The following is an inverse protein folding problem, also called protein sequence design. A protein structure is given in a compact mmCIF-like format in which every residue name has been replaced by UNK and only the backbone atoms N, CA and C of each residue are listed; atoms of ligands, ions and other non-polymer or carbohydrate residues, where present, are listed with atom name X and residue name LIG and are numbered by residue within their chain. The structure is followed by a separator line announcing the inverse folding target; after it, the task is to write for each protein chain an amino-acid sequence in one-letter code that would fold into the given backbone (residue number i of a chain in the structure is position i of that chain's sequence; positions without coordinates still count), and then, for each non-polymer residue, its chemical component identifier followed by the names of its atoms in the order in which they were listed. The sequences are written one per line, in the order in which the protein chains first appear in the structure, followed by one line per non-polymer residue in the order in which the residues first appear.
data_IF_482414542912
#
_entry.id   IF_482414542912
#
_cell.length_a   1.000
_cell.length_b   1.000
_cell.length_c   1.000
_cell.angle_alpha   90.00
_cell.angle_beta   90.00
_cell.angle_gamma   90.00
#
_symmetry.space_group_name_H-M   'P 1'
#
loop_
_entity.id
_entity.type
_entity.pdbx_description
1 polymer ?
#
# COMPACT_ATOMS: atom_id res chain seq x y z
N UNK A 1 17.03 -3.83 -13.91
CA UNK A 1 15.57 -2.79 -14.74
C UNK A 1 14.34 -3.61 -14.32
N UNK A 2 14.13 -2.67 -12.63
CA UNK A 2 12.87 -2.99 -12.26
C UNK A 2 11.50 -3.19 -12.72
N UNK A 3 11.29 -3.22 -13.95
CA UNK A 3 10.12 -3.22 -14.60
C UNK A 3 10.16 -4.31 -15.41
N UNK A 4 8.91 -5.50 -14.86
CA UNK A 4 7.99 -6.69 -15.06
C UNK A 4 7.62 -6.60 -16.31
N UNK A 5 7.26 -6.15 -17.61
CA UNK A 5 6.44 -5.98 -18.33
C UNK A 5 4.81 -7.02 -18.16
N UNK A 6 5.24 -8.57 -17.74
CA UNK A 6 4.36 -9.53 -17.30
C UNK A 6 3.19 -9.02 -16.62
N UNK A 7 3.46 -8.00 -16.26
CA UNK A 7 2.65 -7.57 -14.50
C UNK A 7 1.74 -6.18 -15.54
N UNK A 8 2.08 -5.90 -15.96
CA UNK A 8 1.18 -4.70 -16.97
C UNK A 8 -0.35 -5.09 -17.32
N UNK A 9 -0.97 -6.73 -17.38
CA UNK A 9 -2.02 -7.22 -17.51
C UNK A 9 -2.50 -7.23 -16.60
N UNK A 10 -1.75 -7.37 -15.02
CA UNK A 10 -2.82 -7.40 -13.62
C UNK A 10 -3.41 -5.72 -13.43
N UNK A 11 -2.49 -4.70 -13.92
CA UNK A 11 -2.83 -3.36 -13.73
C UNK A 11 -4.38 -3.09 -13.77
N UNK A 12 -4.45 -2.80 -14.61
CA UNK A 12 -6.48 -2.41 -14.56
C UNK A 12 -6.79 -3.12 -13.60
N UNK A 13 -7.35 -4.24 -13.45
CA UNK A 13 -8.13 -5.10 -12.97
C UNK A 13 -7.48 -4.94 -11.35
N UNK A 14 -6.08 -5.02 -11.46
CA UNK A 14 -5.94 -4.57 -9.20
C UNK A 14 -6.00 -2.91 -9.13
N UNK A 15 -6.08 -1.77 -10.08
CA UNK A 15 -6.38 -1.07 -9.97
C UNK A 15 -8.26 -0.32 -9.47
N UNK A 16 -8.49 -1.71 -10.13
CA UNK A 16 -10.29 -1.94 -9.66
C UNK A 16 -10.65 -2.42 -8.42
N UNK A 17 -9.90 -3.13 -7.91
CA UNK A 17 -9.89 -4.07 -6.62
C UNK A 17 -9.64 -3.04 -5.57
N UNK A 18 -8.28 -2.27 -5.63
CA UNK A 18 -8.49 -1.24 -4.86
C UNK A 18 -9.15 0.13 -4.67
N UNK A 19 -10.06 -0.04 -5.41
CA UNK A 19 -10.90 1.75 -6.17
C UNK A 19 -9.66 2.82 -6.08
N UNK A 20 -8.69 2.24 -6.55
CA UNK A 20 -7.64 3.78 -7.27
C UNK A 20 -7.96 3.79 -8.88
N UNK A 21 -8.75 3.22 -9.23
CA UNK A 21 -9.20 3.42 -11.04
C UNK A 21 -10.25 4.83 -10.84
N UNK A 22 -10.85 5.23 -10.04
CA UNK A 22 -11.42 6.27 -9.99
C UNK A 22 -10.08 7.87 -9.99
N UNK A 23 -9.83 7.40 -9.56
CA UNK A 23 -8.30 8.60 -8.91
C UNK A 23 -7.69 8.65 -10.09
N UNK A 24 -7.67 8.06 -10.10
CA UNK A 24 -6.56 7.76 -11.94
C UNK A 24 -6.90 8.12 -13.01
N UNK A 25 -8.28 7.91 -13.58
CA UNK A 25 -8.88 8.95 -13.72
C UNK A 25 -9.11 10.23 -14.17
N UNK A 26 -8.98 10.59 -12.61
CA UNK A 26 -8.85 12.46 -12.74
C UNK A 26 -7.60 13.13 -12.52
N UNK A 27 -6.94 11.96 -12.90
CA UNK A 27 -5.27 12.61 -12.73
C UNK A 27 -4.92 12.93 -14.47
N UNK A 28 -4.41 13.99 -14.29
CA UNK A 28 -3.71 14.70 -15.65
C UNK A 28 -3.62 13.56 -16.81
N UNK A 29 -2.80 12.54 -16.69
CA UNK A 29 -1.70 11.91 -17.41
C UNK A 29 -2.56 10.30 -17.21
N UNK A 30 -3.45 9.85 -16.19
CA UNK A 30 -4.47 9.24 -16.06
C UNK A 30 -3.21 7.87 -15.19
N UNK A 31 -3.22 6.74 -15.83
CA UNK A 31 -2.02 6.26 -15.09
C UNK A 31 -0.37 6.56 -15.66
N UNK A 32 -0.26 6.83 -16.46
CA UNK A 32 1.28 7.81 -16.72
C UNK A 32 1.52 9.22 -15.91
N UNK A 33 0.77 9.49 -14.61
CA UNK A 33 0.91 10.14 -14.06
C UNK A 33 1.72 10.67 -13.16
N UNK A 34 3.07 11.18 -13.83
CA UNK A 34 4.26 11.09 -12.63
C UNK A 34 4.23 11.09 -11.04
N UNK A 35 3.97 10.82 -10.18
CA UNK A 35 4.28 10.79 -8.91
C UNK A 35 5.80 11.73 -8.70
N UNK A 36 5.51 12.92 -7.40
CA UNK A 36 6.27 13.93 -6.81
C UNK A 36 6.58 13.52 -5.38
N UNK A 37 8.13 12.73 -5.06
CA UNK A 37 8.00 12.55 -4.06
C UNK A 37 7.83 13.40 -2.98
N UNK A 38 8.83 14.74 -3.30
CA UNK A 38 9.44 15.83 -2.36
C UNK A 38 7.82 17.27 -2.53
N UNK A 39 7.31 17.31 -3.37
CA UNK A 39 5.63 17.79 -3.13
C UNK A 39 4.81 17.01 -2.67
N UNK A 40 4.80 15.66 -2.79
CA UNK A 40 3.29 15.04 -2.75
C UNK A 40 2.36 15.51 -3.33
N UNK A 41 2.18 15.27 -4.86
CA UNK A 41 0.81 15.40 -5.90
C UNK A 41 -0.16 14.22 -5.69
N UNK A 42 -0.37 13.45 -4.73
CA UNK A 42 -1.44 12.63 -4.50
C UNK A 42 -1.78 13.01 -2.80
N UNK A 43 -3.10 12.99 -2.59
CA UNK A 43 -3.59 12.39 -1.38
C UNK A 43 -3.16 11.09 -0.66
N UNK A 44 -3.33 11.54 0.60
CA UNK A 44 -3.57 10.49 1.91
C UNK A 44 -3.82 9.24 1.08
N UNK A 45 -4.69 9.18 0.70
CA UNK A 45 -5.95 8.17 1.02
C UNK A 45 -5.30 7.04 -0.66
N UNK A 46 -4.90 8.09 -1.88
CA UNK A 46 -4.47 7.91 -3.03
C UNK A 46 -3.20 6.98 -2.88
N UNK A 47 -2.49 7.72 -1.65
CA UNK A 47 -0.78 6.79 -1.84
C UNK A 47 -1.38 5.45 -0.70
N UNK A 48 -1.75 5.16 -0.11
CA UNK A 48 -3.03 3.95 0.47
C UNK A 48 -3.36 3.22 -0.32
N UNK A 49 -4.16 3.26 -1.56
CA UNK A 49 -4.49 2.48 -2.57
C UNK A 49 -3.11 2.07 -2.88
N UNK A 50 -2.03 3.26 -3.85
CA UNK A 50 -1.48 2.49 -4.60
C UNK A 50 -0.24 1.67 -3.96
N UNK A 51 -0.19 1.71 -2.24
CA UNK A 51 0.98 0.78 -1.89
C UNK A 51 -0.10 -0.37 -1.68
N UNK A 52 -1.68 -0.79 -1.78
CA UNK A 52 -2.71 -2.22 -1.84
C UNK A 52 -2.17 -2.69 -3.33
N UNK A 53 -2.16 -1.64 -4.44
CA UNK A 53 -1.99 -1.85 -5.46
C UNK A 53 -0.85 -2.76 -5.75
N UNK A 54 0.19 -2.15 -5.37
CA UNK A 54 1.78 -2.75 -5.63
C UNK A 54 1.60 -4.29 -4.97
N UNK A 55 1.18 -4.29 -3.68
CA UNK A 55 1.65 -5.62 -3.39
C UNK A 55 0.26 -6.93 -4.16
N UNK A 56 -0.57 -6.13 -4.44
CA UNK A 56 -1.37 -7.38 -4.89
C UNK A 56 -0.83 -7.53 -6.67
N UNK A 57 -0.51 -6.61 -7.05
CA UNK A 57 0.08 -6.96 -8.33
C UNK A 57 1.08 -8.11 -8.89
N UNK A 58 2.06 -7.85 -7.83
CA UNK A 58 3.34 -8.45 -7.63
C UNK A 58 3.18 -10.06 -7.19
N UNK A 59 2.29 -10.27 -6.23
CA UNK A 59 1.39 -11.18 -5.41
C UNK A 59 2.46 -11.80 -4.31
N UNK A 60 2.78 -10.91 -3.94
CA UNK A 60 4.52 -11.32 -3.07
C UNK A 60 3.47 -12.17 -1.73
N UNK A 61 4.26 -13.17 -1.66
CA UNK A 61 4.19 -14.06 -0.43
C UNK A 61 4.70 -13.15 1.05
N UNK A 62 5.39 -12.38 1.04
CA UNK A 62 5.74 -11.80 2.02
C UNK A 62 5.51 -10.20 1.66
N UNK A 63 5.06 -9.28 2.65
CA UNK A 63 5.11 -8.03 2.76
C UNK A 63 5.82 -7.50 3.69
N UNK A 64 6.99 -6.41 3.37
CA UNK A 64 7.91 -5.83 4.56
C UNK A 64 7.50 -4.24 4.53
N UNK A 65 6.72 -3.75 5.75
CA UNK A 65 6.66 -2.30 5.82
C UNK A 65 7.26 -2.03 6.71
N UNK A 66 8.80 -1.44 6.39
CA UNK A 66 9.75 -0.42 7.12
C UNK A 66 9.06 0.44 7.40
N UNK A 67 8.98 1.25 9.05
CA UNK A 67 8.70 3.33 9.23
C UNK A 67 6.95 3.01 8.99
N UNK A 68 6.33 2.10 9.04
CA UNK A 68 5.11 2.33 8.67
C UNK A 68 3.90 3.47 8.87
N UNK A 69 4.47 4.28 10.06
CA UNK A 69 4.02 4.93 11.05
C UNK A 69 4.34 6.09 10.98
N UNK A 70 5.94 6.53 10.40
CA UNK A 70 6.33 7.70 10.67
C UNK A 70 6.00 8.56 9.01
N UNK A 71 5.82 8.23 8.19
CA UNK A 71 5.38 9.37 6.71
C UNK A 71 3.77 9.27 6.54
N UNK A 72 3.44 8.48 7.20
CA UNK A 72 1.49 8.61 6.92
C UNK A 72 0.88 8.43 7.79
N UNK A 73 -0.18 9.18 8.16
CA UNK A 73 -1.48 9.36 9.38
C UNK A 73 -1.78 7.92 9.69
N UNK A 74 -1.62 7.93 11.00
CA UNK A 74 -1.77 6.66 11.62
C UNK A 74 -3.35 6.09 11.25
N UNK A 75 -4.04 6.98 11.02
CA UNK A 75 -5.45 6.30 10.49
C UNK A 75 -5.46 5.54 9.18
N UNK A 76 -4.54 5.79 8.07
CA UNK A 76 -4.14 5.80 6.62
C UNK A 76 -3.46 4.52 7.11
N UNK A 77 -2.90 4.12 7.81
CA UNK A 77 -1.64 3.04 8.20
C UNK A 77 -2.87 1.94 8.40
N UNK A 78 -3.97 1.81 9.43
CA UNK A 78 -4.31 1.29 10.19
C UNK A 78 -5.24 0.66 8.96
N UNK A 79 -5.82 1.85 7.98
CA UNK A 79 -6.65 1.06 6.84
C UNK A 79 -6.37 0.43 5.95
N UNK A 80 -4.99 0.06 5.27
CA UNK A 80 -3.96 -0.27 4.67
C UNK A 80 -3.92 -1.24 5.28
N UNK A 81 -3.20 -1.47 6.20
CA UNK A 81 -3.50 -3.10 7.29
C UNK A 81 -4.15 -3.84 7.27
N UNK A 82 -5.19 -3.19 7.77
CA UNK A 82 -6.70 -4.05 7.61
C UNK A 82 -7.14 -4.71 6.48
N UNK A 83 -6.40 -4.04 5.04
CA UNK A 83 -6.47 -4.87 4.16
C UNK A 83 -6.11 -5.73 3.97
N UNK A 84 -4.71 -5.36 4.11
CA UNK A 84 -3.53 -6.37 3.75
C UNK A 84 -3.56 -7.58 4.38
N UNK A 85 -4.10 -7.67 5.62
CA UNK A 85 -4.63 -8.64 6.89
C UNK A 85 -4.84 -9.60 6.22
N UNK A 86 -6.10 -8.88 5.11
CA UNK A 86 -7.17 -10.16 4.57
C UNK A 86 -6.44 -10.77 3.30
N UNK A 87 -5.28 -10.22 2.74
CA UNK A 87 -4.37 -11.16 1.48
C UNK A 87 -3.82 -12.52 2.11
N UNK A 88 -3.93 -13.55 1.71
CA UNK A 88 -2.80 -14.52 1.76
C UNK A 88 -1.08 -14.04 2.44
N UNK A 89 -0.89 -13.45 2.18
CA UNK A 89 0.67 -12.91 2.06
C UNK A 89 0.88 -13.02 3.47
N UNK A 90 1.85 -12.92 3.86
CA UNK A 90 2.47 -12.59 5.38
C UNK A 90 3.18 -11.32 5.65
N UNK A 91 2.68 -10.30 6.71
CA UNK A 91 2.69 -9.04 6.89
C UNK A 91 4.23 -9.15 7.87
N UNK A 92 5.23 -8.29 7.34
CA UNK A 92 6.25 -7.69 8.75
C UNK A 92 6.00 -6.62 8.68
N UNK A 93 5.29 -5.88 9.59
CA UNK A 93 5.50 -4.51 10.26
C UNK A 93 6.49 -4.06 10.97
N UNK A 94 7.49 -3.37 10.58
CA UNK A 94 8.22 -2.79 11.65
C UNK A 94 8.11 -1.00 11.62
N UNK A 95 7.55 -0.64 12.84
CA UNK A 95 7.25 0.32 13.74
C UNK A 95 7.89 0.62 15.48
N UNK A 96 8.27 2.02 15.38
CA UNK A 96 8.29 2.34 16.50
C UNK A 96 7.49 2.46 17.68
N UNK A 97 6.07 3.01 16.85
CA UNK A 97 4.88 3.12 17.65
C UNK A 97 4.12 2.67 17.49
N UNK A 98 3.57 1.28 18.38
CA UNK A 98 1.99 0.26 18.29
C UNK A 98 0.74 0.85 18.96
N UNK A 99 0.11 0.94 18.65
CA UNK A 99 -1.35 1.47 19.37
C UNK A 99 -1.86 -0.16 19.68
N UNK A 100 -2.87 -0.14 20.71
CA UNK A 100 -3.68 -1.79 20.34
C UNK A 100 -4.38 -2.31 19.10
N UNK A 101 -5.19 -1.25 18.89
CA UNK A 101 -5.75 -1.25 16.88
C UNK A 101 -4.70 -1.56 16.01
N UNK A 102 -3.55 -1.49 16.36
CA UNK A 102 -2.04 -2.11 15.55
C UNK A 102 -2.24 -3.54 16.09
N UNK A 103 -1.78 -3.66 17.33
CA UNK A 103 -1.63 -4.66 17.82
C UNK A 103 -2.41 -5.97 17.14
N UNK A 104 -3.87 -5.47 17.53
CA UNK A 104 -4.93 -6.31 16.94
C UNK A 104 -4.99 -7.01 16.10
N UNK A 105 -4.33 -6.36 15.28
CA UNK A 105 -4.26 -7.35 13.41
C UNK A 105 -2.97 -8.00 13.22
N UNK A 106 -2.02 -7.97 14.30
CA UNK A 106 -0.85 -9.39 13.99
C UNK A 106 -0.66 -10.27 14.71
N UNK A 107 -0.74 -11.51 14.60
CA UNK A 107 -0.73 -12.73 15.22
C UNK A 107 0.52 -12.86 16.45
N UNK A 108 1.53 -11.91 16.00
CA UNK A 108 2.80 -11.84 16.82
C UNK A 108 3.04 -10.74 17.12
N UNK A 109 3.93 -10.23 17.77
CA UNK A 109 5.02 -9.11 18.45
C UNK A 109 6.25 -9.51 19.01
N UNK A 110 7.38 -9.16 18.27
CA UNK A 110 8.59 -9.10 18.53
C UNK A 110 9.39 -7.75 18.98
N UNK A 111 9.49 -7.69 20.20
CA UNK A 111 10.23 -6.28 20.63
C UNK A 111 11.84 -6.66 20.71
N UNK A 112 12.73 -5.76 20.36
CA UNK A 112 14.33 -5.49 20.14
C UNK A 112 14.31 -5.10 20.90
#
# INVERSE_FOLDING_TARGET
TMFNKSLNSKVEHVLNEVKLSDDVNKFNAGINTKLNLDKLNISGGQRQKIVLARAKIHGSEIILIDEGTSAIDRQATLSILKELVKSKSTIIFIAHNFNEDMRSLFDREIRL
#
